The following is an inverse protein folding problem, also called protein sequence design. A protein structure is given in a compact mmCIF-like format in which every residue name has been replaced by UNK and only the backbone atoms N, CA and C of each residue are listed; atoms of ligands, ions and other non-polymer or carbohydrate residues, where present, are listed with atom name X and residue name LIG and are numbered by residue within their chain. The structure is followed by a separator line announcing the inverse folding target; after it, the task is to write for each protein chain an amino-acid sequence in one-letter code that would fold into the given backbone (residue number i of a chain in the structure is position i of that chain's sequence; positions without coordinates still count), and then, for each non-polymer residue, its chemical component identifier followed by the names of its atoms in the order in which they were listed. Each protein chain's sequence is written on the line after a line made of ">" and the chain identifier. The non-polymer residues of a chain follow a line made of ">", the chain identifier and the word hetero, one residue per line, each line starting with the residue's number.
data_IF_613215511513
#
_entry.id   IF_613215511513
#
_cell.length_a   1.000
_cell.length_b   1.000
_cell.length_c   1.000
_cell.angle_alpha   90.00
_cell.angle_beta   90.00
_cell.angle_gamma   90.00
#
_symmetry.space_group_name_H-M   'P 1'
#
loop_
_entity.id
_entity.type
_entity.pdbx_description
1 polymer ?
#
# COMPACT_ATOMS: atom_id res chain seq x y z
N UNK A 1 -23.73 19.12 1.98
CA UNK A 1 -24.22 18.64 3.32
C UNK A 1 -22.33 18.58 3.90
N UNK A 2 -22.23 19.16 4.43
CA UNK A 2 -21.00 19.19 5.35
C UNK A 2 -19.82 18.02 5.02
N UNK A 3 -18.76 18.10 4.15
CA UNK A 3 -17.22 18.66 4.63
C UNK A 3 -17.00 17.68 5.75
N UNK A 4 -16.52 16.39 5.34
CA UNK A 4 -15.60 15.15 5.80
C UNK A 4 -13.95 15.70 5.64
N UNK A 5 -14.03 16.77 6.77
CA UNK A 5 -12.89 16.87 7.70
C UNK A 5 -12.42 15.56 7.85
N UNK A 6 -11.73 15.25 7.50
CA UNK A 6 -10.79 14.25 8.13
C UNK A 6 -9.52 15.04 8.40
N UNK A 7 -9.46 15.70 9.65
CA UNK A 7 -8.44 16.34 10.63
C UNK A 7 -7.65 15.15 11.13
N UNK A 8 -6.74 14.38 10.69
CA UNK A 8 -5.98 13.50 11.54
C UNK A 8 -5.09 14.13 11.69
N UNK A 9 -4.80 15.09 13.09
CA UNK A 9 -3.98 15.79 13.69
C UNK A 9 -2.80 14.49 14.09
N UNK A 10 -1.47 14.34 13.06
CA UNK A 10 -0.68 14.23 13.50
C UNK A 10 0.45 15.34 14.08
N UNK A 11 0.34 16.07 14.71
CA UNK A 11 1.08 17.32 15.54
C UNK A 11 2.29 16.85 15.78
N UNK A 12 3.20 16.65 15.24
CA UNK A 12 4.74 16.05 15.43
C UNK A 12 5.87 16.80 14.61
N UNK A 13 6.33 17.49 14.22
CA UNK A 13 7.93 18.20 14.27
C UNK A 13 8.14 18.25 12.85
N UNK A 14 7.59 18.66 11.95
CA UNK A 14 7.94 19.05 10.46
C UNK A 14 8.32 20.36 9.99
N UNK A 15 9.92 20.30 11.91
CA UNK A 15 10.30 22.06 11.25
C UNK A 15 11.43 21.61 10.68
N UNK A 16 11.53 22.04 9.08
CA UNK A 16 12.56 22.62 8.10
C UNK A 16 13.38 21.81 7.69
N UNK A 17 13.16 21.01 6.97
CA UNK A 17 13.97 20.32 6.19
C UNK A 17 13.19 20.02 4.67
N UNK A 18 13.78 21.06 3.79
CA UNK A 18 13.43 20.43 2.31
C UNK A 18 11.85 21.28 1.95
N UNK A 19 11.67 22.71 1.58
CA UNK A 19 10.35 23.12 1.13
C UNK A 19 10.73 22.47 -1.03
N UNK A 20 9.95 21.64 -1.12
CA UNK A 20 8.90 21.51 -2.36
C UNK A 20 8.10 20.30 -2.04
N UNK A 21 7.81 20.09 -1.15
CA UNK A 21 6.69 18.36 -1.07
C UNK A 21 5.60 19.03 -0.15
N UNK A 22 4.33 18.62 -1.43
CA UNK A 22 2.97 18.80 -1.58
C UNK A 22 2.62 17.99 -0.13
N UNK A 23 1.96 18.42 1.10
CA UNK A 23 1.97 17.47 2.30
C UNK A 23 0.81 16.27 1.51
N UNK A 24 0.09 16.96 0.76
CA UNK A 24 -0.96 16.10 -0.21
C UNK A 24 -0.35 15.09 -0.74
N UNK A 25 0.61 15.19 -1.64
CA UNK A 25 1.15 14.01 -2.29
C UNK A 25 1.81 12.94 -0.93
N UNK A 26 2.72 13.72 -0.36
CA UNK A 26 2.65 12.80 0.83
C UNK A 26 1.99 11.72 1.46
N UNK A 27 0.73 12.04 2.37
CA UNK A 27 -0.24 12.01 2.53
C UNK A 27 -1.07 10.68 1.35
N UNK A 28 -0.99 10.96 -0.11
CA UNK A 28 -1.06 9.78 -1.16
C UNK A 28 0.28 8.80 -0.73
N UNK A 29 0.96 8.79 -0.71
CA UNK A 29 1.76 7.85 -1.06
C UNK A 29 1.73 6.96 0.64
N UNK A 30 1.72 7.59 1.38
CA UNK A 30 1.61 6.51 2.97
C UNK A 30 0.48 5.90 3.23
N UNK A 31 -0.61 6.27 2.62
CA UNK A 31 -2.14 6.03 2.43
C UNK A 31 -2.16 4.42 1.74
N UNK A 32 -1.11 5.04 0.20
CA UNK A 32 -0.71 3.69 -0.38
C UNK A 32 -0.03 2.97 0.04
N UNK A 33 1.21 3.40 0.87
CA UNK A 33 1.79 2.21 1.41
C UNK A 33 1.04 1.16 2.46
N UNK A 34 0.07 1.98 3.29
CA UNK A 34 -0.70 1.12 4.70
C UNK A 34 -1.66 0.32 3.61
N UNK A 35 -1.84 0.39 2.54
CA UNK A 35 -2.75 -0.51 1.47
C UNK A 35 -2.08 -1.50 1.15
N UNK A 36 -0.66 -1.03 0.44
CA UNK A 36 0.17 -2.20 -0.54
C UNK A 36 0.53 -3.05 0.72
N UNK A 37 1.06 -2.94 1.95
CA UNK A 37 2.07 -3.98 2.92
C UNK A 37 0.42 -4.60 3.52
N UNK A 38 -0.57 -4.13 3.42
CA UNK A 38 -2.11 -4.98 3.86
C UNK A 38 -2.23 -6.21 3.02
N UNK A 39 -1.84 -5.58 1.37
CA UNK A 39 -1.79 -6.56 0.42
C UNK A 39 -0.80 -7.90 0.28
N UNK A 40 0.60 -6.95 0.60
CA UNK A 40 1.62 -8.12 1.09
C UNK A 40 1.31 -8.98 2.24
N UNK A 41 0.97 -8.40 3.33
CA UNK A 41 0.50 -9.39 4.43
C UNK A 41 -0.23 -10.41 4.20
N UNK A 42 -1.61 -10.04 3.28
CA UNK A 42 -2.35 -11.07 2.52
C UNK A 42 -1.54 -11.88 1.80
N UNK A 43 -0.58 -12.10 0.82
CA UNK A 43 0.58 -12.21 -0.05
C UNK A 43 0.89 -13.63 0.95
N UNK A 44 1.79 -12.58 1.69
CA UNK A 44 2.60 -13.88 2.70
C UNK A 44 2.19 -14.95 3.14
N UNK A 45 0.79 -14.65 3.69
CA UNK A 45 -0.32 -16.00 4.39
C UNK A 45 -0.50 -16.40 3.60
N UNK A 46 -0.89 -16.27 2.18
CA UNK A 46 -1.26 -17.04 0.87
C UNK A 46 0.33 -17.90 0.60
N UNK A 47 1.41 -17.52 0.91
CA UNK A 47 2.86 -18.47 0.21
C UNK A 47 2.74 -18.67 1.76
N UNK A 48 2.31 -18.63 2.80
CA UNK A 48 2.90 -19.53 3.77
C UNK A 48 2.37 -20.81 3.69
N UNK A 49 0.52 -20.57 3.55
CA UNK A 49 -0.14 -21.41 3.17
C UNK A 49 0.20 -22.85 2.03
N UNK A 50 0.77 -21.91 1.29
CA UNK A 50 0.81 -22.84 0.32
C UNK A 50 2.59 -23.70 0.32
N UNK A 51 3.14 -22.98 1.26
CA UNK A 51 4.53 -23.77 1.56
C UNK A 51 3.83 -25.19 2.63
N UNK A 52 3.21 -24.99 3.71
CA UNK A 52 2.16 -25.83 4.52
C UNK A 52 1.18 -27.00 3.24
N UNK A 53 1.12 -26.74 2.17
CA UNK A 53 -0.26 -27.44 1.61
C UNK A 53 0.79 -28.50 0.84
N UNK A 54 0.30 -29.85 1.26
CA UNK A 54 0.64 -31.35 0.90
C UNK A 54 0.22 -31.42 -0.55
N UNK A 55 -0.46 -30.93 -1.36
CA UNK A 55 -1.11 -31.03 -2.57
C UNK A 55 -0.43 -29.79 -3.35
N UNK A 56 0.30 -30.07 -4.28
CA UNK A 56 0.88 -29.53 -5.58
C UNK A 56 -0.36 -28.29 -5.93
N UNK A 57 -1.60 -28.50 -7.05
CA UNK A 57 -2.90 -28.03 -7.24
C UNK A 57 -3.36 -26.71 -6.21
N UNK A 58 -3.21 -27.39 -4.77
CA UNK A 58 -3.36 -25.96 -3.86
C UNK A 58 -2.35 -24.91 -3.72
N UNK A 59 -0.79 -26.12 -3.61
CA UNK A 59 0.03 -24.67 -3.42
C UNK A 59 0.09 -23.58 -4.45
N UNK A 60 -0.28 -24.54 -5.56
CA UNK A 60 0.35 -23.29 -7.19
C UNK A 60 -1.31 -22.47 -7.23
N UNK A 61 -2.58 -23.09 -6.82
CA UNK A 61 -3.13 -22.13 -6.61
C UNK A 61 -3.22 -20.53 -5.71
N UNK A 62 -2.82 -20.83 -4.40
CA UNK A 62 -2.87 -20.51 -3.39
C UNK A 62 -1.56 -19.42 -3.85
N UNK A 63 0.01 -19.81 -4.19
CA UNK A 63 0.83 -18.85 -5.01
C UNK A 63 0.66 -17.98 -5.89
N UNK A 64 -0.32 -18.28 -6.84
CA UNK A 64 -0.94 -17.89 -8.23
C UNK A 64 -2.09 -16.70 -7.22
N UNK A 65 -2.62 -16.87 -6.27
CA UNK A 65 -3.43 -15.67 -5.40
C UNK A 65 -2.16 -14.69 -4.90
N UNK A 66 -1.14 -15.29 -4.29
CA UNK A 66 0.05 -14.43 -3.47
C UNK A 66 0.30 -13.25 -4.30
N UNK A 67 0.41 -14.00 -5.62
CA UNK A 67 1.09 -13.26 -6.69
C UNK A 67 0.28 -11.72 -7.07
N UNK A 68 -0.91 -12.74 -7.13
CA UNK A 68 -2.20 -11.45 -7.53
C UNK A 68 -2.12 -10.19 -6.78
N UNK A 69 -1.96 -11.24 -5.60
CA UNK A 69 -2.10 -9.82 -4.17
C UNK A 69 -1.03 -8.81 -4.07
N UNK A 70 0.31 -9.16 -4.60
CA UNK A 70 1.79 -8.53 -4.60
C UNK A 70 1.14 -7.66 -5.90
N UNK A 71 1.11 -7.81 -6.82
CA UNK A 71 0.87 -7.25 -7.95
C UNK A 71 -0.19 -6.16 -7.95
N UNK A 72 -1.62 -6.59 -7.04
CA UNK A 72 -2.27 -5.30 -6.78
C UNK A 72 -1.72 -4.49 -5.91
N UNK A 73 -0.29 -4.62 -4.95
CA UNK A 73 0.01 -3.99 -4.02
C UNK A 73 0.97 -2.63 -4.89
N UNK A 74 1.61 -3.15 -5.69
CA UNK A 74 2.27 -2.75 -6.94
C UNK A 74 1.57 -1.45 -7.57
N UNK A 75 0.51 -2.40 -8.28
CA UNK A 75 -0.61 -0.82 -8.66
C UNK A 75 -0.45 0.28 -7.55
N UNK A 76 -1.21 -0.38 -6.66
CA UNK A 76 -1.38 1.01 -5.21
C UNK A 76 -0.30 1.76 -5.17
N UNK A 77 1.14 1.16 -5.21
CA UNK A 77 1.79 2.34 -5.26
C UNK A 77 2.41 2.69 -6.32
N UNK A 78 2.35 2.30 -7.57
CA UNK A 78 2.71 3.26 -8.83
C UNK A 78 1.53 4.29 -9.52
N UNK A 79 -0.11 3.61 -8.45
CA UNK A 79 -0.66 4.55 -8.91
C UNK A 79 -0.78 5.82 -7.88
N UNK A 80 -0.48 5.49 -6.38
CA UNK A 80 -0.19 6.64 -6.09
C UNK A 80 1.22 7.64 -6.31
N UNK A 81 2.46 6.87 -6.43
CA UNK A 81 3.59 8.00 -7.53
C UNK A 81 2.76 8.80 -8.29
N UNK A 82 1.89 8.09 -9.21
CA UNK A 82 1.81 9.07 -10.20
C UNK A 82 0.68 9.78 -9.98
N UNK A 83 -0.07 9.65 -8.52
CA UNK A 83 -0.57 10.58 -8.39
C UNK A 83 0.01 11.71 -7.71
N UNK A 84 1.19 11.49 -6.56
CA UNK A 84 1.95 12.28 -6.11
C UNK A 84 2.55 12.98 -6.87
N UNK A 85 3.09 12.47 -7.88
CA UNK A 85 4.33 13.46 -8.94
C UNK A 85 3.12 14.55 -9.67
N UNK A 86 1.76 14.31 -9.75
CA UNK A 86 0.82 15.20 -10.38
C UNK A 86 0.97 16.78 -9.05
N UNK A 87 0.80 16.18 -8.13
CA UNK A 87 0.51 17.11 -7.27
C UNK A 87 1.83 17.43 -6.28
N UNK A 88 3.33 17.53 -7.09
CA UNK A 88 4.41 17.84 -6.64
C UNK A 88 4.58 19.05 -7.33
#
# INVERSE_FOLDING_TARGET
>A
MKKIAFVVAAAGLMTLAACNNNPAADAVENNADVVADNLEMQADNMDAMADDASNAAVADTLENAADNANAAADNVRDSADAVADNLQ
#
